data_IF_638466347381
#
_entry.id   IF_638466347381
#
_cell.length_a   1.000
_cell.length_b   1.000
_cell.length_c   1.000
_cell.angle_alpha   90.00
_cell.angle_beta   90.00
_cell.angle_gamma   90.00
#
_symmetry.space_group_name_H-M   'P 1'
#
loop_
_entity.id
_entity.type
_entity.pdbx_description
1 polymer ?
#
# COMPACT_ATOMS: atom_id res chain seq x y z
N UNK A 1 64.05 -9.41 -46.13
CA UNK A 1 63.01 -10.11 -46.27
C UNK A 1 61.53 -9.81 -45.94
N UNK A 2 61.26 -9.42 -46.74
CA UNK A 2 59.80 -8.74 -47.57
C UNK A 2 59.12 -10.28 -48.11
N UNK A 3 58.22 -10.80 -47.11
CA UNK A 3 57.23 -11.46 -46.87
C UNK A 3 55.87 -11.14 -48.04
N UNK A 4 56.17 -11.74 -49.31
CA UNK A 4 55.00 -11.93 -50.16
C UNK A 4 53.65 -12.37 -49.81
N UNK A 5 52.53 -11.46 -49.62
CA UNK A 5 51.75 -11.63 -49.02
C UNK A 5 50.58 -11.94 -50.80
N UNK A 6 51.26 -11.83 -51.61
CA UNK A 6 50.39 -12.35 -53.27
C UNK A 6 49.72 -14.08 -53.57
N UNK A 7 49.56 -15.03 -51.99
CA UNK A 7 49.20 -16.15 -52.11
C UNK A 7 47.85 -16.22 -51.28
N UNK A 8 47.43 -14.75 -50.95
CA UNK A 8 45.64 -14.65 -50.41
C UNK A 8 45.01 -14.87 -51.19
N UNK A 9 44.55 -15.72 -51.59
CA UNK A 9 43.26 -15.81 -52.82
C UNK A 9 41.88 -14.75 -52.29
N UNK A 10 41.42 -14.09 -53.02
CA UNK A 10 40.06 -13.53 -52.54
C UNK A 10 39.00 -13.93 -52.01
N UNK A 11 38.91 -15.36 -52.65
CA UNK A 11 38.13 -16.49 -51.63
C UNK A 11 38.52 -16.88 -49.86
N UNK A 12 39.56 -16.04 -49.73
CA UNK A 12 40.16 -16.43 -48.32
C UNK A 12 39.24 -15.20 -47.99
N UNK A 13 39.93 -13.90 -47.98
CA UNK A 13 39.34 -12.61 -47.81
C UNK A 13 38.08 -12.82 -47.22
N UNK A 14 37.17 -12.82 -48.22
CA UNK A 14 35.71 -13.35 -48.35
C UNK A 14 35.12 -14.02 -47.35
N UNK A 15 35.94 -15.26 -47.41
CA UNK A 15 35.41 -16.32 -46.10
C UNK A 15 36.06 -15.65 -44.79
N UNK A 16 37.04 -14.84 -43.97
CA UNK A 16 37.55 -14.69 -43.47
C UNK A 16 35.82 -13.18 -42.51
N UNK A 17 35.57 -12.83 -43.96
CA UNK A 17 35.08 -11.42 -43.24
C UNK A 17 33.11 -12.21 -43.22
N UNK A 18 33.14 -13.04 -43.97
CA UNK A 18 31.79 -13.54 -43.21
C UNK A 18 31.93 -14.50 -42.17
N UNK A 19 32.93 -15.11 -41.96
CA UNK A 19 32.79 -15.53 -40.63
C UNK A 19 33.22 -14.80 -39.31
N UNK A 20 33.66 -13.48 -39.73
CA UNK A 20 33.90 -12.19 -38.87
C UNK A 20 32.24 -11.84 -38.59
N UNK A 21 31.84 -10.83 -39.45
CA UNK A 21 30.17 -10.90 -39.61
C UNK A 21 29.06 -11.68 -38.97
N UNK A 22 29.74 -13.21 -39.26
CA UNK A 22 28.72 -13.87 -38.34
C UNK A 22 28.86 -14.66 -36.72
N UNK A 23 30.75 -14.58 -36.18
CA UNK A 23 30.91 -14.20 -35.02
C UNK A 23 30.12 -12.89 -34.02
N UNK A 24 30.32 -11.64 -34.82
CA UNK A 24 29.84 -10.55 -34.06
C UNK A 24 28.28 -10.78 -34.49
N UNK A 25 27.90 -11.26 -35.11
CA UNK A 25 26.13 -11.53 -35.48
C UNK A 25 25.87 -12.82 -33.79
N UNK A 26 26.18 -13.21 -33.59
CA UNK A 26 26.07 -14.36 -32.75
C UNK A 26 26.74 -13.56 -31.33
N UNK A 27 27.67 -12.90 -30.86
CA UNK A 27 27.84 -12.45 -29.80
C UNK A 27 27.17 -11.23 -29.46
N UNK A 28 26.42 -10.56 -30.82
CA UNK A 28 25.36 -9.17 -30.37
C UNK A 28 24.39 -10.20 -29.69
N UNK A 29 24.11 -11.37 -30.50
CA UNK A 29 22.63 -12.07 -29.73
C UNK A 29 22.88 -12.38 -28.49
N UNK A 30 24.58 -13.22 -27.81
CA UNK A 30 24.91 -13.66 -26.58
C UNK A 30 24.66 -12.54 -25.86
N UNK A 31 25.02 -11.21 -26.11
CA UNK A 31 25.00 -9.62 -25.67
C UNK A 31 23.34 -9.40 -24.79
N UNK A 32 22.39 -9.66 -26.28
CA UNK A 32 21.17 -9.39 -26.48
C UNK A 32 20.26 -10.40 -25.22
N UNK A 33 20.57 -11.66 -25.40
CA UNK A 33 20.25 -12.79 -23.88
C UNK A 33 20.65 -12.68 -23.09
N UNK A 34 21.74 -11.99 -22.74
CA UNK A 34 22.54 -11.34 -21.28
C UNK A 34 21.51 -10.24 -20.74
N UNK A 35 21.30 -9.92 -21.31
CA UNK A 35 20.66 -8.26 -20.89
C UNK A 35 19.55 -8.82 -20.67
N UNK A 36 18.77 -9.55 -21.40
CA UNK A 36 17.29 -10.06 -21.03
C UNK A 36 17.39 -10.64 -19.81
N UNK A 37 18.09 -11.47 -19.43
CA UNK A 37 18.46 -12.23 -18.31
C UNK A 37 18.89 -11.30 -17.04
N UNK A 38 19.38 -10.12 -16.99
CA UNK A 38 19.71 -9.59 -15.92
C UNK A 38 18.20 -8.61 -15.60
N UNK A 39 17.73 -7.91 -16.70
CA UNK A 39 16.20 -7.83 -16.28
C UNK A 39 15.22 -8.88 -15.91
N UNK A 40 14.82 -9.80 -16.08
CA UNK A 40 14.53 -11.31 -15.57
C UNK A 40 14.85 -11.23 -14.37
N UNK A 41 15.73 -11.15 -13.98
CA UNK A 41 16.50 -11.46 -12.59
C UNK A 41 15.94 -10.31 -11.71
N UNK A 42 16.41 -8.89 -11.70
CA UNK A 42 15.64 -7.92 -11.32
C UNK A 42 14.15 -7.83 -10.89
N UNK A 43 13.31 -8.43 -12.14
CA UNK A 43 11.73 -8.52 -12.15
C UNK A 43 11.63 -9.45 -11.00
N UNK A 44 12.16 -11.26 -11.08
CA UNK A 44 11.68 -12.10 -9.59
C UNK A 44 12.43 -11.63 -8.83
N UNK A 45 13.44 -10.35 -8.64
CA UNK A 45 14.03 -9.81 -6.98
C UNK A 45 12.85 -9.48 -6.59
N UNK A 46 12.26 -8.00 -7.51
CA UNK A 46 11.53 -6.94 -7.25
C UNK A 46 10.44 -7.66 -6.49
N UNK A 47 9.50 -9.05 -7.65
CA UNK A 47 8.64 -9.68 -7.35
C UNK A 47 8.69 -10.76 -5.55
N UNK A 48 9.66 -11.23 -5.68
CA UNK A 48 10.10 -11.52 -4.66
C UNK A 48 10.04 -10.80 -3.15
N UNK A 49 10.19 -9.43 -3.57
CA UNK A 49 10.16 -8.29 -2.36
C UNK A 49 8.85 -8.15 -2.21
N UNK A 50 8.30 -8.18 -3.43
CA UNK A 50 6.74 -7.93 -3.24
C UNK A 50 5.62 -9.04 -2.14
N UNK A 51 6.15 -9.88 -2.69
CA UNK A 51 5.41 -11.26 -2.28
C UNK A 51 5.95 -11.62 -0.67
N UNK A 52 6.66 -10.85 -0.01
CA UNK A 52 7.20 -10.85 1.28
C UNK A 52 6.44 -9.91 2.03
N UNK A 53 5.57 -8.79 1.49
CA UNK A 53 5.39 -7.96 1.77
C UNK A 53 3.79 -8.58 1.80
N UNK A 54 3.29 -9.34 0.82
CA UNK A 54 2.15 -9.57 0.85
C UNK A 54 1.04 -9.75 2.00
N UNK A 55 2.25 -10.41 3.06
CA UNK A 55 1.41 -11.27 4.95
C UNK A 55 0.77 -10.22 5.35
N UNK A 56 0.27 -9.05 4.98
CA UNK A 56 -0.12 -8.19 6.38
C UNK A 56 -0.88 -7.02 5.83
N UNK A 57 -1.62 -6.72 4.83
CA UNK A 57 -2.79 -5.90 4.06
C UNK A 57 -3.40 -5.50 3.13
N UNK A 58 -3.71 -6.75 2.64
CA UNK A 58 -4.07 -7.02 1.25
C UNK A 58 -6.05 -6.98 1.58
N UNK A 59 -6.53 -7.62 2.70
CA UNK A 59 -7.84 -7.99 3.11
C UNK A 59 -8.28 -6.41 3.34
N UNK A 60 -9.56 -6.54 2.71
CA UNK A 60 -10.43 -5.43 2.98
C UNK A 60 -10.95 -5.44 4.36
N UNK A 61 -11.08 -3.66 4.64
CA UNK A 61 -10.79 -3.85 6.40
C UNK A 61 -12.67 -3.92 6.51
N UNK A 62 -13.05 -4.93 6.74
CA UNK A 62 -14.47 -5.29 7.16
C UNK A 62 -14.68 -4.50 8.32
N UNK A 63 -14.10 -4.89 9.78
CA UNK A 63 -14.49 -3.96 10.48
C UNK A 63 -14.71 -2.75 10.69
N UNK A 64 -13.87 -2.03 9.73
CA UNK A 64 -14.47 -0.64 9.66
C UNK A 64 -15.49 0.32 8.77
N UNK A 65 -15.60 -1.19 7.59
CA UNK A 65 -16.92 -1.23 7.04
C UNK A 65 -18.14 -1.29 7.53
N UNK A 66 -17.84 -2.16 8.63
CA UNK A 66 -19.64 -2.38 9.02
C UNK A 66 -19.81 -1.98 10.47
N UNK A 67 -18.57 -1.12 11.11
CA UNK A 67 -18.71 -0.46 11.62
C UNK A 67 -19.36 1.09 11.34
N UNK A 68 -19.17 1.24 10.04
CA UNK A 68 -19.66 2.28 9.56
C UNK A 68 -20.92 2.46 8.73
N UNK A 69 -21.65 1.37 8.18
CA UNK A 69 -22.36 1.13 7.92
C UNK A 69 -23.80 0.65 8.94
N UNK A 70 -22.84 -0.06 10.08
CA UNK A 70 -24.71 -0.07 10.67
C UNK A 70 -24.56 1.14 11.43
N UNK A 71 -23.87 2.03 11.92
CA UNK A 71 -23.98 3.66 12.24
C UNK A 71 -25.02 3.97 11.22
N UNK A 72 -24.35 4.24 10.31
CA UNK A 72 -25.23 5.09 8.73
C UNK A 72 -26.79 4.63 9.15
N UNK A 73 -27.30 3.11 9.10
CA UNK A 73 -28.47 2.66 9.07
C UNK A 73 -29.31 2.95 10.48
N UNK A 74 -28.36 2.96 11.79
CA UNK A 74 -29.26 2.98 12.80
C UNK A 74 -29.60 4.94 12.55
N UNK A 75 -28.67 5.90 12.33
CA UNK A 75 -29.30 6.92 11.81
C UNK A 75 -30.38 7.11 10.95
N UNK A 76 -30.19 6.62 9.54
CA UNK A 76 -31.74 6.53 8.95
C UNK A 76 -32.93 5.98 9.25
N UNK A 77 -32.45 4.72 10.24
CA UNK A 77 -33.68 3.86 10.97
C UNK A 77 -34.35 4.74 11.71
N UNK A 78 -33.78 5.94 12.41
CA UNK A 78 -34.01 6.81 13.57
C UNK A 78 -35.04 7.93 12.82
N UNK A 79 -34.45 8.35 11.88
CA UNK A 79 -35.33 9.42 10.94
C UNK A 79 -36.51 8.64 10.04
N UNK A 80 -36.56 7.82 9.73
CA UNK A 80 -37.61 6.90 9.30
C UNK A 80 -38.52 6.74 9.90
N UNK A 81 -38.07 6.23 11.83
CA UNK A 81 -39.47 6.38 12.15
C UNK A 81 -39.98 7.82 12.74
N UNK A 82 -39.19 8.91 12.38
CA UNK A 82 -39.59 10.14 12.73
C UNK A 82 -40.41 10.83 11.87
N UNK A 83 -40.42 9.69 10.67
CA UNK A 83 -41.48 10.14 9.24
C UNK A 83 -40.41 11.32 8.64
N UNK A 84 -39.31 11.34 8.73
CA UNK A 84 -38.43 13.03 8.22
C UNK A 84 -38.28 12.49 6.62
N UNK A 85 -37.88 11.02 6.22
CA UNK A 85 -37.00 10.84 5.57
C UNK A 85 -37.84 9.42 4.52
N UNK A 86 -38.33 8.85 3.37
CA UNK A 86 -38.59 7.86 2.78
C UNK A 86 -37.63 6.84 2.61
N UNK A 87 -38.32 5.44 2.62
CA UNK A 87 -36.91 4.37 2.67
C UNK A 87 -36.21 4.67 1.06
N UNK A 88 -36.91 5.46 0.09
CA UNK A 88 -35.91 4.86 -0.97
C UNK A 88 -34.91 6.23 -1.27
N UNK A 89 -34.78 7.12 0.03
CA UNK A 89 -33.73 7.77 0.00
C UNK A 89 -32.29 7.54 0.54
N UNK A 90 -32.30 6.40 0.74
CA UNK A 90 -31.37 5.46 1.45
C UNK A 90 -30.19 5.39 0.29
N UNK A 91 -30.20 5.01 -0.81
CA UNK A 91 -29.64 4.78 -1.89
C UNK A 91 -29.93 5.44 -3.39
N UNK A 92 -29.51 6.84 -3.47
CA UNK A 92 -30.23 7.75 -4.51
C UNK A 92 -29.06 7.61 -5.61
N UNK A 93 -28.60 6.76 -6.22
CA UNK A 93 -27.92 6.25 -7.01
C UNK A 93 -28.56 5.07 -7.80
N UNK A 94 -29.04 3.97 -6.59
CA UNK A 94 -30.14 3.22 -7.52
C UNK A 94 -31.38 3.91 -8.21
N UNK A 95 -32.34 5.01 -7.42
CA UNK A 95 -33.30 5.38 -7.34
C UNK A 95 -33.33 6.31 -8.80
N UNK A 96 -31.94 7.01 -9.20
CA UNK A 96 -31.39 7.65 -10.10
C UNK A 96 -31.41 6.76 -11.24
N UNK A 97 -31.04 5.50 -11.27
CA UNK A 97 -30.80 4.65 -12.34
C UNK A 97 -32.12 3.80 -12.60
N UNK A 98 -32.97 3.85 -11.83
CA UNK A 98 -34.54 3.18 -11.82
C UNK A 98 -35.16 4.25 -12.59
N UNK A 99 -34.66 5.88 -12.40
CA UNK A 99 -35.71 6.82 -13.08
C UNK A 99 -35.40 7.17 -14.36
N UNK A 100 -34.20 6.58 -14.59
CA UNK A 100 -33.82 7.03 -16.08
C UNK A 100 -34.01 5.53 -16.68
N UNK A 101 -34.26 4.71 -16.34
CA UNK A 101 -35.02 3.26 -17.12
C UNK A 101 -36.30 3.40 -17.36
N UNK A 102 -37.31 4.31 -16.83
CA UNK A 102 -38.92 4.18 -17.23
C UNK A 102 -38.86 5.42 -17.82
N UNK A 103 -38.07 6.32 -18.16
CA UNK A 103 -38.17 7.20 -19.47
C UNK A 103 -37.29 7.35 -20.71
N UNK A 104 -37.11 6.33 -21.23
CA UNK A 104 -36.77 5.89 -22.63
C UNK A 104 -38.15 5.89 -22.93
N UNK A 105 -38.75 6.65 -23.67
CA UNK A 105 -39.30 6.97 -24.75
C UNK A 105 -39.85 8.53 -25.22
N UNK A 106 -39.13 9.50 -25.21
CA UNK A 106 -39.01 10.68 -26.30
C UNK A 106 -37.99 11.07 -26.33
N UNK A 107 -37.25 11.68 -28.17
CA UNK A 107 -36.11 12.15 -28.22
C UNK A 107 -36.59 13.57 -28.11
N UNK A 108 -35.74 14.50 -27.50
CA UNK A 108 -35.33 15.93 -28.43
C UNK A 108 -35.14 16.77 -27.40
N UNK A 109 -33.78 17.47 -27.12
CA UNK A 109 -33.54 18.98 -26.79
C UNK A 109 -33.04 18.97 -25.51
N UNK A 110 -31.65 19.10 -25.62
CA UNK A 110 -31.16 20.49 -24.96
C UNK A 110 -32.03 21.58 -23.76
N UNK A 111 -31.69 21.16 -23.01
CA UNK A 111 -31.79 22.41 -21.92
C UNK A 111 -31.14 22.23 -20.54
N UNK A 112 -29.79 21.65 -20.35
CA UNK A 112 -29.20 22.09 -18.81
C UNK A 112 -29.67 22.67 -18.18
N UNK A 113 -30.52 22.60 -17.51
CA UNK A 113 -30.92 23.28 -15.94
C UNK A 113 -32.11 22.50 -15.05
N UNK A 114 -31.79 21.80 -14.49
CA UNK A 114 -32.51 21.28 -13.27
C UNK A 114 -32.13 19.71 -13.09
N UNK A 115 -30.74 19.33 -12.74
CA UNK A 115 -30.62 18.64 -11.47
C UNK A 115 -30.69 19.15 -10.20
N UNK A 116 -31.82 19.26 -10.40
CA UNK A 116 -32.78 19.33 -8.67
C UNK A 116 -31.47 19.15 -8.13
N UNK A 117 -30.46 19.78 -7.04
CA UNK A 117 -29.54 19.42 -6.20
C UNK A 117 -30.71 18.29 -5.12
N UNK A 118 -30.08 17.24 -5.57
CA UNK A 118 -30.69 16.36 -4.61
C UNK A 118 -29.42 16.98 -3.59
N UNK A 119 -30.53 17.02 -2.10
CA UNK A 119 -29.80 17.24 -0.91
C UNK A 119 -30.15 15.52 -0.18
N UNK A 120 -28.73 15.21 -0.10
CA UNK A 120 -28.83 13.86 0.59
C UNK A 120 -29.49 14.02 2.19
N UNK A 121 -29.96 12.90 2.87
CA UNK A 121 -30.53 13.13 3.77
C UNK A 121 -29.45 13.14 5.22
N UNK A 122 -28.53 12.74 4.61
CA UNK A 122 -27.46 13.13 5.24
C UNK A 122 -26.54 14.23 5.39
N UNK A 123 -26.91 15.65 4.78
CA UNK A 123 -26.76 16.91 4.30
C UNK A 123 -27.79 17.63 5.11
N UNK A 124 -29.41 17.38 5.13
CA UNK A 124 -30.06 18.05 5.56
C UNK A 124 -31.01 17.61 6.98
N UNK A 125 -30.79 16.63 7.51
CA UNK A 125 -31.53 15.92 8.51
C UNK A 125 -30.41 15.81 9.67
N UNK A 126 -29.44 14.99 9.65
CA UNK A 126 -28.51 14.83 10.83
C UNK A 126 -28.19 16.37 11.67
N UNK A 127 -28.26 15.79 12.53
CA UNK A 127 -27.79 16.82 13.90
C UNK A 127 -26.10 17.06 13.59
N UNK A 128 -25.53 18.38 14.25
CA UNK A 128 -23.75 18.59 13.85
C UNK A 128 -23.14 17.14 14.89
N UNK A 129 -23.21 16.55 15.61
CA UNK A 129 -22.86 15.75 16.64
C UNK A 129 -23.09 14.31 15.88
N UNK A 130 -23.77 13.63 15.30
CA UNK A 130 -24.05 12.90 14.60
C UNK A 130 -23.55 12.83 13.42
N UNK A 131 -23.43 13.91 12.30
CA UNK A 131 -22.85 14.10 11.37
C UNK A 131 -20.98 14.09 11.48
N UNK A 132 -20.60 14.51 12.89
CA UNK A 132 -19.34 14.33 13.32
C UNK A 132 -18.89 12.84 13.47
N UNK A 133 -20.06 12.31 14.02
CA UNK A 133 -19.50 11.14 14.46
C UNK A 133 -19.55 9.83 12.93
N UNK A 134 -20.62 10.36 11.99
CA UNK A 134 -20.84 9.61 11.16
C UNK A 134 -19.24 10.19 10.07
N UNK A 135 -18.62 10.87 10.14
CA UNK A 135 -17.29 11.93 9.90
C UNK A 135 -16.14 11.11 10.33
N UNK A 136 -16.34 10.69 11.61
CA UNK A 136 -15.10 10.35 12.16
C UNK A 136 -15.06 8.68 11.65
N UNK A 137 -16.19 8.20 11.44
CA UNK A 137 -16.03 6.63 11.51
C UNK A 137 -15.65 6.56 9.69
N UNK A 138 -15.90 6.82 8.70
CA UNK A 138 -15.46 7.17 7.26
C UNK A 138 -14.26 7.40 7.17
N UNK A 139 -13.50 8.44 8.11
CA UNK A 139 -12.43 8.74 7.82
C UNK A 139 -11.79 7.18 8.74
N UNK A 140 -12.12 6.22 9.60
CA UNK A 140 -11.25 5.55 10.35
C UNK A 140 -11.44 4.44 8.89
N UNK A 141 -12.59 4.22 8.07
CA UNK A 141 -12.40 3.57 7.23
C UNK A 141 -11.49 3.56 5.83
N UNK A 142 -11.53 5.16 5.50
CA UNK A 142 -10.73 5.36 4.35
C UNK A 142 -8.84 5.51 5.04
N UNK A 143 -8.93 5.87 6.16
CA UNK A 143 -7.43 5.09 6.98
C UNK A 143 -6.88 3.98 7.00
N UNK A 144 -7.69 2.55 6.66
CA UNK A 144 -7.79 1.68 6.97
C UNK A 144 -7.30 1.01 5.54
N UNK A 145 -8.25 2.20 4.15
CA UNK A 145 -7.97 1.55 2.96
C UNK A 145 -6.29 1.98 2.70
N UNK A 146 -5.90 3.17 3.24
CA UNK A 146 -5.00 3.92 2.54
C UNK A 146 -3.60 2.86 2.40
N UNK A 147 -2.99 1.97 3.32
CA UNK A 147 -2.10 1.02 3.40
C UNK A 147 -2.13 0.00 2.09
N UNK A 148 -3.46 -0.30 1.79
CA UNK A 148 -4.03 -1.29 0.79
C UNK A 148 -3.68 -0.52 -0.85
N UNK A 149 -4.13 0.54 -0.45
CA UNK A 149 -3.83 1.93 -2.19
C UNK A 149 -2.38 2.03 -2.16
N UNK A 150 -1.43 1.99 -0.94
CA UNK A 150 -0.39 2.40 -0.83
C UNK A 150 0.43 0.90 -1.68
N UNK A 151 0.22 -0.43 -1.48
CA UNK A 151 1.12 -1.35 -1.86
C UNK A 151 -0.01 -1.92 -3.20
N UNK A 152 -0.83 -1.70 -3.58
CA UNK A 152 -1.33 -2.24 -4.61
C UNK A 152 -0.85 -1.27 -5.77
N UNK A 153 -1.10 0.21 -5.35
CA UNK A 153 -0.46 1.24 -6.44
C UNK A 153 1.43 0.99 -6.93
N UNK A 154 1.65 0.40 -5.65
CA UNK A 154 3.18 0.45 -5.79
C UNK A 154 3.65 -1.06 -6.98
N UNK A 155 2.49 -1.85 -6.47
CA UNK A 155 2.85 -3.07 -7.24
C UNK A 155 1.54 -2.99 -8.62
N UNK A 156 1.35 -2.47 -9.24
CA UNK A 156 0.33 -2.43 -10.44
C UNK A 156 1.64 -2.85 -11.44
N UNK A 157 2.10 -1.98 -11.47
CA UNK A 157 3.35 -1.73 -12.51
C UNK A 157 3.90 -3.11 -12.82
N UNK A 158 4.68 -3.39 -11.71
CA UNK A 158 5.52 -4.65 -11.32
C UNK A 158 4.68 -6.13 -11.90
N UNK A 159 3.80 -6.16 -11.47
CA UNK A 159 2.66 -7.21 -11.50
C UNK A 159 2.24 -6.86 -12.84
N UNK A 160 1.68 -6.29 -13.42
CA UNK A 160 1.56 -5.95 -15.24
C UNK A 160 2.46 -6.50 -16.00
N UNK A 161 3.64 -6.00 -15.79
CA UNK A 161 4.98 -6.52 -16.84
C UNK A 161 5.20 -8.13 -16.69
N UNK A 162 5.05 -8.56 -15.55
CA UNK A 162 5.53 -9.82 -14.88
C UNK A 162 4.38 -10.84 -15.91
N UNK A 163 2.89 -10.41 -15.65
CA UNK A 163 1.94 -10.73 -15.92
C UNK A 163 2.21 -11.16 -17.80
N UNK A 164 2.18 -9.86 -18.77
CA UNK A 164 2.80 -9.49 -19.77
C UNK A 164 3.89 -10.83 -20.22
N UNK A 165 5.10 -10.60 -19.84
CA UNK A 165 6.14 -11.31 -20.08
C UNK A 165 5.81 -12.85 -19.57
N UNK A 166 4.89 -13.84 -19.24
CA UNK A 166 4.47 -15.09 -19.07
C UNK A 166 5.17 -15.52 -17.88
N UNK A 167 5.64 -14.43 -16.48
CA UNK A 167 5.97 -14.82 -16.09
C UNK A 167 5.45 -15.23 -14.35
N UNK A 168 3.94 -14.54 -14.35
CA UNK A 168 2.82 -14.33 -13.71
C UNK A 168 1.77 -15.24 -13.90
N UNK A 169 1.44 -16.37 -13.20
CA UNK A 169 0.25 -16.91 -13.61
C UNK A 169 -1.48 -16.34 -13.96
N UNK A 170 -1.63 -16.37 -15.13
CA UNK A 170 -3.32 -15.74 -15.00
C UNK A 170 -3.66 -15.90 -14.20
N UNK A 171 -4.20 -16.72 -13.27
CA UNK A 171 -5.02 -16.47 -11.83
C UNK A 171 -4.11 -15.72 -10.93
N UNK A 172 -3.28 -15.46 -10.98
CA UNK A 172 -3.09 -14.29 -9.94
C UNK A 172 -3.11 -13.33 -10.44
N UNK A 173 -2.62 -13.01 -11.91
CA UNK A 173 -3.45 -11.94 -12.67
C UNK A 173 -4.78 -11.56 -11.69
N UNK A 174 -5.71 -12.15 -12.34
CA UNK A 174 -6.87 -12.10 -12.06
C UNK A 174 -7.38 -11.66 -10.35
N UNK A 175 -6.76 -12.26 -9.49
CA UNK A 175 -7.08 -11.90 -8.43
C UNK A 175 -6.59 -10.76 -7.67
N UNK A 176 -5.23 -10.22 -8.21
CA UNK A 176 -4.75 -9.20 -8.13
C UNK A 176 -5.56 -7.60 -8.71
N UNK A 177 -6.03 -8.14 -9.87
CA UNK A 177 -6.29 -7.21 -10.70
C UNK A 177 -8.30 -6.91 -9.90
N UNK A 178 -9.04 -8.04 -9.55
CA UNK A 178 -9.92 -7.81 -8.74
C UNK A 178 -10.16 -7.58 -7.78
N UNK A 179 -8.91 -7.70 -6.52
CA UNK A 179 -8.80 -6.95 -5.39
C UNK A 179 -8.06 -5.08 -6.01
N UNK A 180 -7.81 -4.77 -6.79
CA UNK A 180 -7.19 -3.31 -7.13
C UNK A 180 -8.99 -2.87 -8.05
N UNK A 181 -9.67 -3.42 -8.45
CA UNK A 181 -11.02 -3.37 -8.79
C UNK A 181 -12.05 -3.29 -7.40
N UNK A 182 -11.97 -3.94 -6.53
CA UNK A 182 -12.62 -4.00 -5.39
C UNK A 182 -12.08 -2.66 -4.48
N UNK A 183 -10.99 -2.49 -4.11
CA UNK A 183 -10.37 -1.30 -3.94
C UNK A 183 -11.08 0.03 -4.18
N UNK A 184 -11.09 0.00 -5.64
CA UNK A 184 -11.06 1.27 -6.36
C UNK A 184 -12.25 1.63 -6.20
N UNK A 185 -13.35 0.91 -6.05
CA UNK A 185 -14.97 0.64 -5.71
C UNK A 185 -15.22 1.08 -4.00
N UNK A 186 -14.44 0.88 -3.42
CA UNK A 186 -14.11 1.45 -2.00
C UNK A 186 -13.99 2.96 -1.53
N UNK A 187 -12.91 2.87 -2.74
CA UNK A 187 -12.00 5.05 -2.64
C UNK A 187 -13.02 5.36 -3.00
N UNK A 188 -14.01 5.23 -4.00
CA UNK A 188 -15.18 5.54 -4.68
C UNK A 188 -16.32 5.94 -3.93
N UNK A 189 -17.04 4.84 -3.54
CA UNK A 189 -17.64 4.61 -2.44
C UNK A 189 -17.52 5.68 -1.47
N UNK A 190 -16.34 5.67 -0.70
CA UNK A 190 -16.04 6.66 0.48
C UNK A 190 -16.39 8.21 -0.15
N UNK A 191 -15.10 8.48 -1.12
CA UNK A 191 -15.28 9.69 -1.92
C UNK A 191 -17.07 10.15 -2.16
N UNK A 192 -18.08 9.01 -3.00
CA UNK A 192 -19.24 9.48 -2.73
C UNK A 192 -19.74 10.02 -1.49
N UNK A 193 -19.65 9.25 -0.57
CA UNK A 193 -20.58 9.13 0.85
C UNK A 193 -20.00 10.72 1.60
N UNK A 194 -18.69 10.64 1.43
CA UNK A 194 -17.50 12.42 1.95
C UNK A 194 -18.79 13.31 1.55
N UNK A 195 -19.14 13.06 0.17
CA UNK A 195 -19.66 14.23 -0.52
C UNK A 195 -21.29 13.93 -0.29
N UNK A 196 -21.83 13.09 0.17
CA UNK A 196 -22.96 13.04 0.79
C UNK A 196 -23.31 14.15 2.19
N UNK A 197 -22.23 13.46 3.17
CA UNK A 197 -22.22 14.03 3.98
C UNK A 197 -21.68 15.71 4.09
N UNK A 198 -20.76 16.24 3.25
CA UNK A 198 -20.72 17.34 3.58
C UNK A 198 -20.29 17.63 1.96
N UNK A 199 -20.90 18.97 1.22
CA UNK A 199 -20.32 19.09 0.40
C UNK A 199 -18.52 19.81 -0.48
N UNK A 200 -18.55 19.03 -1.44
CA UNK A 200 -17.46 19.10 -1.75
C UNK A 200 -16.16 17.98 -0.98
N UNK A 201 -16.28 17.60 0.17
CA UNK A 201 -15.44 16.74 1.47
C UNK A 201 -14.64 15.62 0.83
N UNK A 202 -15.69 15.01 -0.27
CA UNK A 202 -15.05 14.06 -0.51
C UNK A 202 -13.24 14.06 -1.70
N UNK A 203 -13.04 15.25 -2.42
CA UNK A 203 -12.11 15.36 -2.98
C UNK A 203 -10.54 15.72 -1.39
N UNK A 204 -11.54 15.73 -0.62
CA UNK A 204 -10.34 16.47 0.85
C UNK A 204 -9.69 14.94 1.49
N UNK A 205 -10.99 14.55 1.79
CA UNK A 205 -11.10 13.15 2.85
C UNK A 205 -9.96 12.16 2.56
N UNK A 206 -9.87 11.35 1.18
CA UNK A 206 -8.69 10.58 1.05
C UNK A 206 -7.41 11.35 1.17
N UNK A 207 -7.28 12.91 0.93
CA UNK A 207 -5.85 13.44 0.92
C UNK A 207 -5.63 14.04 2.25
N UNK A 208 -6.82 13.80 3.42
CA UNK A 208 -6.27 14.06 4.68
C UNK A 208 -6.78 12.60 5.27
N UNK A 209 -6.83 11.13 4.94
CA UNK A 209 -6.62 10.26 5.46
C UNK A 209 -4.98 9.71 5.20
N UNK A 210 -4.52 9.76 4.20
CA UNK A 210 -3.38 9.63 3.82
C UNK A 210 -2.31 11.00 4.43
N UNK A 211 -2.73 11.88 4.87
CA UNK A 211 -2.01 12.65 5.98
C UNK A 211 -1.62 12.00 7.13
N UNK A 212 -3.12 11.75 7.75
CA UNK A 212 -3.03 11.44 9.07
C UNK A 212 -2.04 9.68 8.84
N UNK A 213 -2.19 9.19 8.14
CA UNK A 213 -1.52 7.65 8.50
C UNK A 213 0.10 7.87 8.15
N UNK A 214 0.36 8.97 7.71
CA UNK A 214 1.60 9.38 7.60
C UNK A 214 2.25 9.68 8.86
N UNK A 215 1.60 11.01 9.64
CA UNK A 215 1.55 11.38 10.26
C UNK A 215 1.81 9.98 11.93
N UNK A 216 0.63 9.22 12.12
CA UNK A 216 0.79 7.96 12.19
C UNK A 216 2.08 7.04 12.29
N UNK A 217 2.40 6.61 11.01
CA UNK A 217 3.43 6.07 11.02
C UNK A 217 4.67 6.73 11.45
N UNK A 218 4.66 7.77 11.53
CA UNK A 218 5.75 8.50 11.77
C UNK A 218 5.68 8.95 13.34
N UNK A 219 4.67 8.94 14.17
CA UNK A 219 4.71 8.49 15.52
C UNK A 219 5.25 7.63 15.93
N UNK A 220 4.87 6.36 15.41
CA UNK A 220 4.87 4.76 15.74
C UNK A 220 6.48 4.34 15.65
N UNK A 221 7.04 5.28 14.60
CA UNK A 221 8.68 5.08 14.40
C UNK A 221 9.25 6.06 15.72
N UNK A 222 8.70 6.97 16.05
CA UNK A 222 9.36 7.93 17.05
C UNK A 222 9.34 6.74 18.41
N UNK A 223 7.92 6.57 18.62
CA UNK A 223 7.82 5.92 19.77
C UNK A 223 8.42 4.42 20.03
N UNK A 224 8.97 4.30 18.82
CA UNK A 224 9.81 2.49 18.77
C UNK A 224 11.16 3.50 19.23
N UNK A 225 11.70 4.28 18.38
CA UNK A 225 12.82 4.84 18.73
C UNK A 225 13.44 5.11 19.96
N UNK A 226 11.71 5.44 21.12
CA UNK A 226 11.99 6.26 22.12
C UNK A 226 12.66 4.98 22.64
N UNK A 227 11.57 4.24 22.61
CA UNK A 227 11.54 2.80 23.49
C UNK A 227 12.87 1.81 23.21
N UNK A 228 13.71 1.66 22.63
CA UNK A 228 14.72 1.22 22.28
C UNK A 228 16.07 2.08 22.75
N UNK A 229 15.98 3.40 22.93
CA UNK A 229 16.72 4.19 23.45
C UNK A 229 16.86 4.09 24.73
N UNK A 230 15.39 3.55 25.64
CA UNK A 230 14.91 3.81 27.05
C UNK A 230 15.78 1.63 27.47
N UNK A 231 15.21 0.80 26.47
CA UNK A 231 16.21 -0.31 26.79
C UNK A 231 17.81 -0.14 26.67
N UNK A 232 18.17 0.17 25.70
CA UNK A 232 19.88 0.48 25.62
C UNK A 232 20.45 0.95 26.61
N UNK A 233 19.51 2.36 27.61
CA UNK A 233 20.36 2.73 28.62
C UNK A 233 19.99 2.04 30.09
N UNK A 234 18.69 1.39 29.82
CA UNK A 234 18.87 0.75 31.30
C UNK A 234 19.52 -0.58 31.10
N UNK A 235 19.75 -1.40 29.53
CA UNK A 235 20.71 -2.16 29.19
C UNK A 235 22.33 -1.89 30.20
N UNK A 236 22.29 -0.68 29.48
CA UNK A 236 24.15 -0.19 30.06
C UNK A 236 24.12 -0.15 31.82
N UNK A 237 23.25 0.55 32.58
CA UNK A 237 22.82 0.84 33.69
C UNK A 237 23.25 -0.95 34.42
N UNK A 238 22.38 -1.95 33.64
CA UNK A 238 22.41 -2.82 34.64
C UNK A 238 24.09 -3.70 34.45
N UNK A 239 24.41 -3.36 33.18
CA UNK A 239 25.77 -3.59 32.71
C UNK A 239 26.99 -2.94 34.22
N UNK A 240 26.97 -1.93 34.28
CA UNK A 240 27.72 -1.11 34.91
C UNK A 240 27.36 -1.70 36.26
N UNK A 241 26.08 -1.53 37.10
CA UNK A 241 25.90 -2.41 38.37
C UNK A 241 26.74 -3.34 38.66
N UNK A 242 26.48 -4.92 37.79
CA UNK A 242 26.80 -5.72 37.29
C UNK A 242 28.10 -6.07 37.88
N UNK A 243 29.03 -5.24 36.93
CA UNK A 243 30.58 -4.78 37.13
C UNK A 243 31.03 -4.22 38.32
N UNK A 244 30.55 -3.24 38.70
CA UNK A 244 30.28 -2.93 40.44
C UNK A 244 30.70 -3.60 41.42
N UNK A 245 29.85 -4.74 41.28
CA UNK A 245 29.15 -6.31 41.71
C UNK A 245 30.09 -7.11 42.11
N UNK A 246 30.61 -7.20 40.51
CA UNK A 246 31.87 -7.71 41.17
C UNK A 246 33.38 -7.56 41.21
N UNK A 247 33.57 -5.97 40.91
CA UNK A 247 34.45 -5.64 41.25
C UNK A 247 34.17 -5.30 42.61
N UNK A 248 33.47 -5.35 44.08
CA UNK A 248 33.45 -5.20 44.92
C UNK A 248 33.23 -6.91 45.49
N UNK A 249 33.32 -7.89 44.88
CA UNK A 249 33.39 -9.27 45.38
C UNK A 249 34.53 -9.90 44.92
N UNK A 250 35.50 -9.15 44.02
CA UNK A 250 37.30 -9.57 44.12
C UNK A 250 37.95 -8.51 45.10
N UNK A 251 37.36 -7.62 45.02
CA UNK A 251 37.93 -6.97 46.55
C UNK A 251 37.61 -7.59 47.81
N UNK A 252 36.89 -7.91 48.01
CA UNK A 252 36.77 -8.33 49.46
C UNK A 252 37.06 -9.88 49.33
N UNK A 253 37.40 -11.06 48.64
CA UNK A 253 38.36 -12.16 48.28
C UNK A 253 39.73 -12.02 49.08
N UNK A 254 40.31 -10.21 48.25
CA UNK A 254 41.61 -10.00 48.61
C UNK A 254 41.88 -10.14 49.48
N UNK A 255 40.64 -9.06 50.43
CA UNK A 255 41.33 -8.56 51.64
C UNK A 255 41.24 -9.79 52.71
N UNK A 256 40.16 -10.93 52.62
CA UNK A 256 40.09 -12.12 53.44
C UNK A 256 41.60 -12.96 53.36
N UNK A 257 41.96 -13.20 52.11
CA UNK A 257 43.45 -13.86 51.66
C UNK A 257 44.80 -13.02 52.10
N UNK A 258 44.28 -11.85 52.52
CA UNK A 258 45.60 -10.68 53.14
C UNK A 258 45.77 -11.16 54.68
N UNK A 259 44.27 -11.03 54.97
CA UNK A 259 44.04 -11.06 56.40
C UNK A 259 44.47 -12.68 57.31
N UNK A 260 44.70 -13.54 56.41
CA UNK A 260 44.76 -15.10 56.75
C UNK A 260 46.29 -15.31 56.73
N UNK A 261 47.11 -14.24 55.71
CA UNK A 261 48.53 -14.53 55.59
C UNK A 261 49.09 -13.89 57.23
N UNK A 262 48.71 -12.73 56.92
CA UNK A 262 49.35 -11.74 58.63
C UNK A 262 48.78 -12.97 59.92
N UNK A 263 48.34 -13.88 60.04
CA UNK A 263 47.75 -14.60 61.09
C UNK A 263 49.16 -15.40 61.37
N UNK A 264 49.25 -15.97 60.30
CA UNK A 264 50.57 -17.11 59.96
C UNK A 264 52.07 -16.66 59.97
N UNK A 265 52.07 -15.07 60.77
CA UNK A 265 53.65 -14.45 61.03
C UNK A 265 53.51 -14.30 62.25
#
# INVERSE_FOLDING_TARGET
MTMDLSFISVGWLCFFILFAAAVCAAAYLLLQEGAKGKERQQLLQEAAAAAAADACNIDPPIKEIEEYEELRRQLFELLLQQQQVQPDEEYPAEAAAAAATNSSSSSSNSSSSSSSRYIPWQQRLLSPEEKKKLKTKLIRRALRNIPRWVYISAASSSKYRLYRCGLLQQQAWSSFAAAQEELNKELYYIKQEANYIETNWGDVILRDAVLLHRLGETQKQRNKLQQQQQQQQQQQQQQQQQQEAAAKADRTEQTKHNNHHKKKQ
#
